data_IF_076437414679
#
_entry.id   IF_076437414679
#
_cell.length_a   1.000
_cell.length_b   1.000
_cell.length_c   1.000
_cell.angle_alpha   90.00
_cell.angle_beta   90.00
_cell.angle_gamma   90.00
#
_symmetry.space_group_name_H-M   'P 1'
#
loop_
_entity.id
_entity.type
_entity.pdbx_description
1 polymer ?
#
# COMPACT_ATOMS: atom_id res chain seq x y z
N UNK A 1 -2.88 -27.84 -8.80
CA UNK A 1 -2.61 -26.76 -6.97
C UNK A 1 -3.35 -25.74 -7.57
N UNK A 2 -4.06 -25.24 -5.90
CA UNK A 2 -4.54 -24.03 -6.20
C UNK A 2 -3.49 -23.08 -6.50
N UNK A 3 -3.74 -22.32 -7.68
CA UNK A 3 -2.66 -20.85 -7.69
C UNK A 3 -3.40 -19.68 -6.76
N UNK A 4 -2.26 -18.82 -6.37
CA UNK A 4 -3.04 -17.65 -5.61
C UNK A 4 -1.72 -16.20 -5.90
N UNK A 5 -2.85 -15.14 -6.10
CA UNK A 5 -2.60 -13.90 -6.99
C UNK A 5 -2.23 -13.22 -5.94
N UNK A 6 -1.02 -12.70 -5.69
CA UNK A 6 -0.56 -11.49 -4.94
C UNK A 6 -0.40 -10.30 -5.65
N UNK A 7 -1.13 -8.83 -5.21
CA UNK A 7 -0.89 -7.61 -5.57
C UNK A 7 -0.27 -7.37 -4.51
N UNK A 8 0.79 -6.26 -5.33
CA UNK A 8 2.04 -5.78 -4.88
C UNK A 8 1.79 -4.11 -5.12
N UNK A 9 2.23 -3.53 -3.44
CA UNK A 9 1.96 -1.97 -3.09
C UNK A 9 3.05 -1.77 -2.18
N UNK A 10 3.68 -0.92 -2.16
CA UNK A 10 4.91 -0.40 -1.77
C UNK A 10 3.88 1.08 -0.26
N UNK A 11 4.61 1.07 0.63
CA UNK A 11 4.34 1.51 1.83
C UNK A 11 5.58 2.51 2.00
N UNK A 12 4.74 3.77 2.63
CA UNK A 12 5.86 4.77 3.00
C UNK A 12 5.26 5.72 4.21
N UNK A 13 6.65 5.16 5.18
CA UNK A 13 6.69 5.32 6.39
C UNK A 13 7.09 7.27 6.41
N UNK A 14 5.93 8.12 7.08
CA UNK A 14 6.31 9.34 7.08
C UNK A 14 6.08 9.77 8.14
N UNK A 15 6.52 10.72 9.12
CA UNK A 15 6.83 11.38 9.92
C UNK A 15 5.85 12.59 10.01
N UNK A 16 4.78 12.27 11.06
CA UNK A 16 3.56 13.78 11.33
C UNK A 16 4.25 15.20 11.55
N UNK A 17 5.27 15.19 12.09
CA UNK A 17 5.99 16.46 12.72
C UNK A 17 7.71 15.91 12.04
N UNK A 18 8.42 17.32 11.14
CA UNK A 18 10.07 16.99 11.12
C UNK A 18 10.22 18.05 11.87
N UNK A 19 9.69 19.29 12.32
CA UNK A 19 10.59 20.52 12.62
C UNK A 19 10.66 20.73 14.33
N UNK A 20 10.35 19.77 14.71
CA UNK A 20 10.44 19.55 16.74
C UNK A 20 11.86 18.88 16.30
N UNK A 21 13.12 19.30 17.54
CA UNK A 21 13.94 18.78 17.69
C UNK A 21 14.45 17.58 18.27
N UNK A 22 13.16 17.74 19.73
CA UNK A 22 12.42 16.59 20.31
C UNK A 22 10.79 15.92 20.62
N UNK A 23 10.91 14.82 20.15
CA UNK A 23 9.64 14.17 20.44
C UNK A 23 9.17 14.02 21.56
N UNK A 24 7.92 14.04 22.04
CA UNK A 24 7.55 13.87 23.39
C UNK A 24 6.64 12.23 23.15
N UNK A 25 7.20 11.47 22.69
CA UNK A 25 6.94 9.77 22.48
C UNK A 25 6.16 9.66 23.94
N UNK A 26 5.05 8.31 23.69
CA UNK A 26 4.50 7.83 25.04
C UNK A 26 5.65 7.11 26.03
N UNK A 27 6.44 6.62 25.54
CA UNK A 27 7.86 5.76 26.36
C UNK A 27 9.25 6.51 26.03
N UNK A 28 9.37 7.25 25.43
CA UNK A 28 10.56 8.60 25.41
C UNK A 28 10.84 9.62 24.29
N UNK A 29 11.62 10.02 25.08
CA UNK A 29 12.09 11.39 24.14
C UNK A 29 13.07 11.09 23.44
N UNK A 30 12.44 10.58 22.20
CA UNK A 30 13.01 10.84 20.88
C UNK A 30 13.44 12.01 20.14
N UNK A 31 14.35 12.21 19.40
CA UNK A 31 14.91 12.94 18.54
C UNK A 31 13.97 12.40 17.17
N UNK A 32 13.77 13.12 15.86
CA UNK A 32 12.83 12.87 15.04
C UNK A 32 14.10 12.49 14.21
N UNK A 33 15.22 12.45 13.86
CA UNK A 33 16.04 11.38 13.23
C UNK A 33 16.40 10.28 13.99
N UNK A 34 15.53 9.89 15.36
CA UNK A 34 15.85 8.56 15.67
C UNK A 34 14.93 7.80 15.70
N UNK A 35 13.62 8.79 15.01
CA UNK A 35 12.74 8.15 14.49
C UNK A 35 12.19 7.53 13.73
N UNK A 36 13.00 8.24 12.51
CA UNK A 36 13.01 8.13 11.03
C UNK A 36 14.57 6.57 11.20
N UNK A 37 15.35 6.69 11.36
CA UNK A 37 16.00 5.80 11.96
C UNK A 37 15.35 4.13 12.01
N UNK A 38 14.50 4.55 13.22
CA UNK A 38 14.14 3.10 13.66
C UNK A 38 12.45 3.03 12.78
N UNK A 39 12.19 3.97 11.65
CA UNK A 39 10.89 3.63 11.81
C UNK A 39 10.34 2.26 10.60
N UNK A 40 10.99 1.40 10.23
CA UNK A 40 11.13 0.09 10.13
C UNK A 40 10.54 -0.85 11.10
N UNK A 41 10.99 -0.82 12.33
CA UNK A 41 10.95 -1.27 13.52
C UNK A 41 9.83 -0.81 13.99
N UNK A 42 9.31 0.10 13.74
CA UNK A 42 8.23 0.83 14.68
C UNK A 42 6.96 -0.10 14.07
N UNK A 43 7.22 0.07 12.58
CA UNK A 43 6.28 -0.42 11.30
C UNK A 43 5.42 -2.10 11.83
N UNK A 44 6.87 -2.86 12.21
CA UNK A 44 6.33 -4.10 12.65
C UNK A 44 6.16 -4.23 13.83
N UNK A 45 6.13 -3.54 14.81
CA UNK A 45 6.02 -3.52 15.85
C UNK A 45 4.44 -2.74 16.21
N UNK A 46 3.71 -2.02 15.28
CA UNK A 46 2.27 -1.38 15.00
C UNK A 46 1.72 -2.62 14.48
N UNK A 47 2.49 -3.71 13.32
CA UNK A 47 1.89 -4.71 13.41
C UNK A 47 1.52 -5.93 13.79
N UNK A 48 2.43 -5.99 15.02
CA UNK A 48 2.23 -6.89 15.85
C UNK A 48 0.97 -6.20 17.15
N UNK A 49 1.26 -5.28 17.36
CA UNK A 49 0.27 -4.35 18.24
C UNK A 49 -1.31 -4.64 17.41
N UNK A 50 -1.49 -4.46 16.07
CA UNK A 50 -2.55 -4.57 15.71
C UNK A 50 -3.31 -5.95 15.59
N UNK A 51 -2.59 -7.15 15.29
CA UNK A 51 -2.35 -8.33 16.11
C UNK A 51 -2.99 -8.81 17.14
N UNK A 52 -2.79 -8.54 18.47
CA UNK A 52 -2.43 -8.61 19.67
C UNK A 52 -4.29 -7.76 19.84
N UNK A 53 -4.41 -6.66 19.72
CA UNK A 53 -5.78 -6.11 19.59
C UNK A 53 -6.44 -6.37 18.77
N UNK A 54 -6.27 -7.36 17.40
CA UNK A 54 -7.61 -7.78 16.75
C UNK A 54 -7.74 -9.18 17.51
N UNK A 55 -7.50 -9.73 18.43
CA UNK A 55 -7.16 -11.14 19.50
C UNK A 55 -8.10 -10.87 20.70
N UNK A 56 -8.05 -9.35 21.19
CA UNK A 56 -8.91 -9.03 22.21
C UNK A 56 -10.20 -8.45 21.61
N UNK A 57 -10.62 -8.67 20.28
CA UNK A 57 -11.78 -7.92 20.45
C UNK A 57 -12.22 -6.55 20.45
N UNK A 58 -11.07 -5.95 20.48
CA UNK A 58 -11.26 -4.10 20.52
C UNK A 58 -12.09 -3.69 19.49
N UNK A 59 -13.28 -3.12 19.30
CA UNK A 59 -14.65 -3.14 18.16
C UNK A 59 -13.25 -1.81 17.69
N UNK A 60 -12.43 -2.08 16.79
CA UNK A 60 -12.49 -0.45 15.98
C UNK A 60 -13.32 0.01 15.22
N UNK A 61 -13.19 1.16 15.19
CA UNK A 61 -14.23 2.51 14.91
C UNK A 61 -14.83 2.34 13.35
N UNK A 62 -13.96 1.51 12.71
CA UNK A 62 -14.43 0.65 10.80
C UNK A 62 -15.52 -0.38 11.24
N UNK A 63 -16.57 -1.00 12.78
CA UNK A 63 -17.59 -1.54 12.62
C UNK A 63 -17.30 -3.23 11.84
N UNK A 64 -16.12 -3.42 11.24
CA UNK A 64 -15.21 -4.38 11.21
C UNK A 64 -14.18 -5.31 11.56
N UNK A 65 -15.01 -6.55 12.34
CA UNK A 65 -14.19 -7.25 13.10
C UNK A 65 -13.23 -8.18 11.87
N UNK A 66 -11.96 -7.70 12.39
CA UNK A 66 -10.38 -8.58 12.05
C UNK A 66 -9.64 -9.39 12.59
N UNK A 67 -9.48 -10.34 12.14
CA UNK A 67 -8.51 -11.01 13.04
C UNK A 67 -7.26 -11.41 12.38
N UNK A 68 -5.95 -11.23 12.91
CA UNK A 68 -4.74 -10.81 12.23
C UNK A 68 -3.87 -12.18 12.67
N UNK A 69 -2.60 -12.57 12.29
CA UNK A 69 -1.98 -13.60 13.12
C UNK A 69 -0.56 -13.19 11.94
N UNK A 70 0.47 -13.36 13.02
CA UNK A 70 1.81 -13.51 12.45
C UNK A 70 1.94 -14.75 12.51
N UNK A 71 2.66 -15.64 11.21
CA UNK A 71 2.97 -16.97 11.11
C UNK A 71 4.41 -16.85 10.08
N UNK A 72 5.19 -15.67 9.82
CA UNK A 72 6.23 -15.77 10.30
C UNK A 72 7.16 -14.37 10.26
N UNK A 73 8.54 -14.44 10.86
CA UNK A 73 9.01 -15.96 11.23
C UNK A 73 8.69 -16.08 12.29
N UNK A 74 9.06 -17.75 12.51
CA UNK A 74 8.63 -18.40 13.64
C UNK A 74 8.90 -18.65 15.01
N UNK A 75 10.47 -17.73 14.82
CA UNK A 75 11.46 -17.40 16.05
C UNK A 75 11.49 -15.61 15.75
N UNK A 76 11.87 -15.37 17.20
CA UNK A 76 12.36 -13.82 17.58
C UNK A 76 13.55 -13.73 16.63
N UNK A 77 14.07 -13.84 15.93
CA UNK A 77 14.92 -13.16 15.02
C UNK A 77 14.99 -11.62 15.06
N UNK A 78 16.68 -11.24 15.62
CA UNK A 78 16.47 -9.63 15.31
C UNK A 78 16.42 -9.06 14.16
N UNK A 79 16.93 -10.17 13.07
CA UNK A 79 17.25 -8.71 11.85
C UNK A 79 16.00 -9.88 10.87
N UNK A 80 15.20 -9.68 11.00
CA UNK A 80 14.33 -10.23 9.36
C UNK A 80 13.89 -9.07 9.01
N UNK A 81 14.00 -9.29 7.75
CA UNK A 81 13.49 -8.00 6.49
C UNK A 81 12.17 -9.12 5.83
N UNK A 82 11.39 -10.05 6.35
CA UNK A 82 10.75 -10.57 5.95
C UNK A 82 9.19 -10.87 6.83
N UNK A 83 8.53 -10.77 6.86
CA UNK A 83 6.89 -11.07 7.53
C UNK A 83 5.91 -11.49 7.16
N UNK A 84 5.21 -12.62 7.41
CA UNK A 84 3.99 -13.02 7.21
C UNK A 84 2.87 -12.92 7.99
N UNK A 85 1.87 -12.29 7.82
CA UNK A 85 0.89 -12.14 8.44
C UNK A 85 -0.73 -12.85 7.80
N UNK A 86 -1.25 -13.65 8.76
CA UNK A 86 -2.66 -13.82 8.34
C UNK A 86 -3.56 -13.27 8.56
N UNK A 87 -4.54 -12.54 7.60
CA UNK A 87 -5.61 -11.58 8.11
C UNK A 87 -6.88 -12.20 7.48
N UNK A 88 -8.40 -12.31 8.65
CA UNK A 88 -9.10 -12.57 8.23
C UNK A 88 -10.41 -11.79 8.36
N UNK A 89 -11.37 -11.04 7.79
CA UNK A 89 -12.56 -10.50 7.83
C UNK A 89 -13.93 -11.23 8.55
N UNK A 90 -14.45 -11.11 9.55
CA UNK A 90 -15.33 -11.95 10.01
C UNK A 90 -16.49 -11.07 8.38
N UNK A 91 -17.43 -12.11 8.06
CA UNK A 91 -18.24 -12.19 7.39
C UNK A 91 -19.48 -13.04 7.64
N UNK A 92 -20.69 -12.42 7.25
CA UNK A 92 -22.19 -13.26 7.79
C UNK A 92 -22.35 -13.43 6.26
N UNK A 93 -22.66 -15.16 6.33
CA UNK A 93 -22.59 -15.77 4.84
C UNK A 93 -24.42 -16.76 5.41
N UNK A 94 -25.32 -16.27 4.48
CA UNK A 94 -26.26 -16.28 4.51
C UNK A 94 -26.52 -17.29 3.84
N UNK A 95 -27.43 -18.95 3.88
CA UNK A 95 -27.76 -20.04 3.16
C UNK A 95 -28.93 -20.19 3.31
N UNK A 96 -30.17 -20.61 2.31
CA UNK A 96 -31.14 -20.98 2.22
C UNK A 96 -31.10 -22.54 2.48
N UNK A 97 -32.00 -23.21 3.35
CA UNK A 97 -32.06 -24.60 3.97
C UNK A 97 -32.75 -25.50 2.83
N UNK A 98 -33.23 -26.47 2.54
CA UNK A 98 -34.03 -27.29 2.20
C UNK A 98 -35.45 -27.00 2.75
N UNK A 99 -35.83 -26.62 3.29
CA UNK A 99 -36.68 -26.25 3.76
C UNK A 99 -37.54 -24.91 3.60
N UNK A 100 -36.07 -24.23 2.65
CA UNK A 100 -36.59 -22.44 2.53
C UNK A 100 -36.43 -21.90 3.59
N UNK A 101 -35.86 -22.10 5.07
CA UNK A 101 -35.66 -21.28 5.92
C UNK A 101 -34.30 -20.73 5.58
N UNK A 102 -33.74 -19.22 6.36
CA UNK A 102 -32.56 -18.49 6.00
C UNK A 102 -31.78 -19.17 7.21
N UNK A 103 -30.53 -19.43 7.14
CA UNK A 103 -29.68 -19.43 8.06
C UNK A 103 -28.53 -18.93 8.54
N UNK A 104 -28.14 -18.00 9.16
CA UNK A 104 -26.54 -17.32 8.87
C UNK A 104 -25.54 -17.81 10.06
N UNK A 105 -24.46 -17.98 9.56
CA UNK A 105 -23.12 -17.93 10.14
C UNK A 105 -22.17 -17.17 9.69
N UNK A 106 -21.43 -17.11 10.96
CA UNK A 106 -19.54 -16.12 10.39
C UNK A 106 -19.18 -17.28 9.82
N UNK A 107 -18.72 -16.99 8.50
CA UNK A 107 -17.16 -17.36 7.75
C UNK A 107 -15.53 -15.85 8.30
N UNK A 108 -14.81 -16.98 8.12
CA UNK A 108 -13.86 -15.88 8.54
C UNK A 108 -12.88 -16.46 7.49
N UNK A 109 -13.00 -15.74 5.98
CA UNK A 109 -12.36 -16.35 5.07
C UNK A 109 -10.96 -15.29 5.30
N UNK A 110 -9.73 -15.93 5.48
CA UNK A 110 -8.59 -15.28 5.25
C UNK A 110 -7.35 -15.71 4.39
N UNK A 111 -6.93 -14.23 3.99
CA UNK A 111 -5.46 -13.61 3.20
C UNK A 111 -4.42 -13.58 3.74
N UNK A 112 -2.82 -14.03 3.02
CA UNK A 112 -1.91 -13.68 3.58
C UNK A 112 -1.49 -12.24 3.10
N UNK A 113 -1.06 -11.47 3.95
CA UNK A 113 -0.48 -10.50 3.70
C UNK A 113 1.22 -10.34 4.06
N UNK A 114 2.10 -10.09 3.52
CA UNK A 114 3.56 -10.37 3.25
C UNK A 114 4.21 -9.28 3.11
N UNK A 115 5.65 -8.68 3.91
CA UNK A 115 5.80 -7.33 4.23
C UNK A 115 7.45 -7.72 4.06
N UNK A 116 7.76 -7.35 3.05
CA UNK A 116 9.17 -7.03 3.11
C UNK A 116 9.66 -5.36 2.94
N UNK A 117 10.03 -5.21 4.58
CA UNK A 117 10.37 -4.62 5.35
C UNK A 117 12.20 -4.28 5.50
N UNK A 118 12.17 -3.80 3.95
CA UNK A 118 13.94 -4.04 3.86
C UNK A 118 13.90 -1.93 3.60
N UNK A 119 14.70 -1.22 4.06
CA UNK A 119 14.73 -0.13 4.11
C UNK A 119 14.87 0.92 2.97
N UNK A 120 14.93 0.13 1.46
CA UNK A 120 15.05 1.09 0.17
C UNK A 120 13.52 0.31 -0.35
N UNK A 121 13.24 -0.98 -0.11
CA UNK A 121 11.96 -1.59 -0.54
C UNK A 121 10.86 -1.08 -0.24
N UNK A 122 10.28 -1.74 0.87
CA UNK A 122 9.19 -1.26 1.61
C UNK A 122 7.86 -1.76 1.06
N UNK A 123 7.87 -3.09 0.66
CA UNK A 123 6.97 -3.60 -0.07
C UNK A 123 6.00 -4.54 0.74
N UNK A 124 4.86 -4.43 0.50
CA UNK A 124 3.63 -5.20 0.53
C UNK A 124 3.00 -5.94 -0.52
N UNK A 125 2.73 -7.30 -0.05
CA UNK A 125 2.19 -8.55 -1.17
C UNK A 125 0.62 -8.58 -0.93
N UNK A 126 -0.04 -8.61 -0.96
CA UNK A 126 -1.82 -8.61 -0.70
C UNK A 126 -2.10 -9.71 -1.48
N UNK A 127 -2.54 -10.71 -0.89
CA UNK A 127 -3.32 -11.72 -1.80
C UNK A 127 -4.67 -11.41 -2.03
N UNK A 128 -4.93 -12.05 -3.24
CA UNK A 128 -5.98 -11.66 -4.18
C UNK A 128 -7.06 -12.71 -3.71
N UNK A 129 -8.30 -12.27 -2.95
CA UNK A 129 -8.83 -13.30 -2.73
C UNK A 129 -10.11 -12.71 -2.33
N UNK A 130 -11.11 -12.58 -3.12
CA UNK A 130 -12.42 -11.63 -3.41
C UNK A 130 -13.73 -12.34 -2.00
N UNK A 131 -13.74 -13.86 -1.41
CA UNK A 131 -14.40 -14.05 -0.69
C UNK A 131 -13.92 -13.54 0.26
N UNK A 132 -12.54 -13.11 0.60
CA UNK A 132 -12.26 -11.93 1.82
C UNK A 132 -12.68 -10.84 1.85
N UNK A 133 -11.98 -9.77 0.36
CA UNK A 133 -11.82 -8.64 0.49
C UNK A 133 -12.20 -8.49 -0.88
N UNK A 134 -12.88 -7.79 -1.18
CA UNK A 134 -13.85 -7.28 -2.71
C UNK A 134 -12.44 -6.98 -3.52
N UNK A 135 -11.86 -6.48 -2.78
CA UNK A 135 -10.46 -5.85 -3.54
C UNK A 135 -9.09 -5.53 -2.27
N UNK A 136 -7.88 -5.95 -3.36
CA UNK A 136 -6.72 -5.81 -2.34
C UNK A 136 -6.56 -4.16 -1.76
N UNK A 137 -6.95 -3.42 -2.29
CA UNK A 137 -7.12 -1.99 -2.28
C UNK A 137 -7.88 -1.78 -0.70
N UNK A 138 -9.09 -2.44 -0.56
CA UNK A 138 -9.79 -2.25 0.11
C UNK A 138 -9.32 -2.62 1.64
N UNK A 139 -8.36 -3.37 1.49
CA UNK A 139 -7.16 -4.00 2.68
C UNK A 139 -5.96 -3.47 2.94
N UNK A 140 -5.77 -2.56 1.89
CA UNK A 140 -4.57 -1.81 1.99
C UNK A 140 -4.82 -0.80 2.46
N UNK A 141 -6.23 -0.07 2.34
CA UNK A 141 -6.47 0.96 3.09
C UNK A 141 -7.32 0.53 4.64
N UNK A 142 -7.17 -0.50 4.85
CA UNK A 142 -7.92 -0.93 6.37
C UNK A 142 -6.53 -1.00 7.18
N UNK A 143 -5.27 -1.64 6.92
CA UNK A 143 -4.49 -1.54 7.64
C UNK A 143 -3.71 -0.44 7.49
N UNK A 144 -3.44 0.86 6.71
CA UNK A 144 -2.97 2.03 6.60
C UNK A 144 -3.57 2.40 7.93
N UNK A 145 -5.26 2.33 8.22
CA UNK A 145 -6.28 2.88 8.79
C UNK A 145 -5.60 2.41 10.41
N UNK A 146 -5.62 1.34 10.42
CA UNK A 146 -5.00 0.79 11.47
C UNK A 146 -3.49 0.91 12.39
N UNK A 147 -2.97 0.65 11.22
CA UNK A 147 -1.37 1.19 11.29
C UNK A 147 -1.05 2.45 12.20
N UNK A 148 -1.86 3.05 11.17
CA UNK A 148 -1.45 5.06 11.58
C UNK A 148 -2.47 4.93 13.43
N UNK A 149 -3.04 4.40 14.13
CA UNK A 149 -3.62 4.74 15.19
C UNK A 149 -2.84 4.03 15.80
N UNK A 150 -1.60 3.19 15.73
CA UNK A 150 -0.67 2.83 16.76
C UNK A 150 0.69 3.60 16.13
N UNK A 151 0.92 3.81 14.86
CA UNK A 151 2.20 4.67 14.56
C UNK A 151 2.31 6.36 15.01
N UNK A 152 0.64 6.87 14.82
CA UNK A 152 0.36 8.25 15.44
C UNK A 152 1.26 8.56 16.63
N UNK A 153 1.13 7.42 17.85
CA UNK A 153 1.91 7.16 18.92
C UNK A 153 3.43 7.44 19.29
N UNK A 154 4.26 7.54 17.82
CA UNK A 154 5.57 7.45 17.41
C UNK A 154 6.02 8.43 16.65
N UNK A 155 4.30 9.83 16.23
CA UNK A 155 4.77 10.72 15.74
C UNK A 155 5.15 9.73 13.89
N UNK A 156 4.44 9.00 13.66
CA UNK A 156 4.49 7.82 12.57
C UNK A 156 3.04 8.32 11.75
N UNK A 157 3.23 7.98 10.33
CA UNK A 157 2.00 7.74 9.94
C UNK A 157 2.54 6.66 8.63
N UNK A 158 1.47 6.18 7.97
CA UNK A 158 2.19 5.44 6.75
C UNK A 158 1.14 5.39 5.83
N UNK A 159 1.29 5.64 4.33
CA UNK A 159 0.66 5.59 3.42
C UNK A 159 0.79 4.24 2.46
N UNK A 160 -0.11 3.36 2.05
CA UNK A 160 0.33 2.74 1.15
C UNK A 160 -0.53 2.33 -0.39
N UNK A 161 0.34 2.66 -1.66
CA UNK A 161 0.21 2.80 -3.00
C UNK A 161 0.91 1.46 -3.58
N UNK A 162 -0.55 1.00 -5.08
CA UNK A 162 -0.42 0.23 -5.58
C UNK A 162 0.92 0.36 -6.32
N UNK A 163 1.67 -0.77 -6.36
CA UNK A 163 2.52 -0.51 -7.50
C UNK A 163 1.96 -1.21 -9.02
N UNK A 164 1.95 -0.50 -9.92
CA UNK A 164 1.58 -0.70 -11.49
C UNK A 164 2.40 -0.99 -12.51
N UNK A 165 2.37 -1.82 -13.49
CA UNK A 165 3.07 -1.30 -14.49
C UNK A 165 2.54 0.09 -15.36
N UNK A 166 3.71 0.67 -15.53
CA UNK A 166 3.36 2.12 -16.50
C UNK A 166 2.73 2.08 -17.88
N UNK A 167 3.02 0.84 -18.14
CA UNK A 167 2.39 0.18 -19.98
C UNK A 167 0.97 0.64 -19.43
N UNK A 168 -0.08 0.07 -18.32
CA UNK A 168 -1.34 -0.31 -18.11
C UNK A 168 -1.80 1.23 -17.85
N UNK A 169 -1.04 2.53 -17.69
CA UNK A 169 -1.23 3.85 -17.63
C UNK A 169 -1.22 4.25 -18.55
N UNK A 170 -0.60 3.81 -19.65
CA UNK A 170 -0.30 4.80 -21.53
C UNK A 170 -1.77 3.92 -22.09
N UNK A 171 -1.71 2.92 -21.70
CA UNK A 171 -3.41 2.17 -21.99
C UNK A 171 -4.31 2.74 -21.33
N UNK A 172 -4.32 3.33 -20.58
CA UNK A 172 -5.57 3.95 -19.66
C UNK A 172 -6.10 5.34 -20.33
N UNK A 173 -4.68 6.06 -20.80
CA UNK A 173 -5.04 7.19 -21.50
C UNK A 173 -4.69 7.03 -23.43
N UNK A 174 -4.28 6.22 -23.95
CA UNK A 174 -4.37 6.66 -25.24
C UNK A 174 -5.79 6.18 -25.97
N UNK A 175 -6.02 6.63 -26.84
CA UNK A 175 -6.86 6.77 -27.57
C UNK A 175 -7.91 7.24 -27.08
N UNK A 176 -8.11 8.23 -26.03
CA UNK A 176 -8.90 8.72 -24.89
C UNK A 176 -8.82 10.17 -25.03
N UNK A 177 -9.61 11.00 -25.08
CA UNK A 177 -10.02 12.24 -24.52
C UNK A 177 -10.13 12.96 -23.25
N UNK A 178 -8.56 13.05 -22.61
CA UNK A 178 -8.65 13.40 -21.45
C UNK A 178 -8.58 14.99 -21.13
N UNK A 179 -9.49 15.14 -20.08
CA UNK A 179 -9.63 16.54 -20.04
C UNK A 179 -8.81 17.48 -18.85
N UNK A 180 -8.43 16.36 -17.96
CA UNK A 180 -7.78 16.25 -16.37
C UNK A 180 -7.00 15.21 -16.34
N UNK A 181 -5.61 15.65 -15.63
CA UNK A 181 -5.20 14.55 -14.82
C UNK A 181 -4.33 15.16 -13.66
N UNK A 182 -4.26 14.34 -12.49
CA UNK A 182 -4.17 14.42 -11.12
C UNK A 182 -3.30 13.58 -10.63
N UNK A 183 -1.61 13.84 -10.22
CA UNK A 183 -0.75 13.14 -9.66
C UNK A 183 -0.54 13.62 -7.84
N UNK A 184 -0.93 12.43 -7.35
CA UNK A 184 -0.85 12.66 -5.96
C UNK A 184 0.09 11.38 -5.73
N UNK A 185 1.10 12.65 -5.34
CA UNK A 185 2.60 12.33 -4.93
C UNK A 185 2.90 12.42 -3.23
N UNK A 186 3.70 11.13 -2.98
CA UNK A 186 4.08 10.99 -1.52
C UNK A 186 5.23 10.83 -1.22
N UNK A 187 6.10 11.44 -0.34
CA UNK A 187 7.24 11.50 0.00
C UNK A 187 7.68 11.52 1.08
N UNK A 188 8.75 10.58 1.38
CA UNK A 188 9.54 10.59 2.52
C UNK A 188 10.71 9.65 1.81
N UNK A 189 10.24 8.74 1.37
CA UNK A 189 11.57 7.41 0.74
C UNK A 189 12.09 7.21 -0.33
N UNK A 190 13.13 9.04 -0.05
CA UNK A 190 13.61 9.44 -1.60
C UNK A 190 15.32 8.36 -1.85
N UNK A 191 15.15 7.35 -1.51
CA UNK A 191 16.19 6.51 -2.12
C UNK A 191 16.09 5.58 -3.17
N UNK A 192 15.50 5.24 -3.51
CA UNK A 192 15.34 4.46 -4.53
C UNK A 192 14.04 4.75 -5.77
N UNK A 193 13.11 5.34 -5.09
CA UNK A 193 11.86 6.12 -6.30
C UNK A 193 12.61 7.42 -6.91
N UNK A 194 13.29 8.21 -6.13
CA UNK A 194 13.80 9.45 -6.92
C UNK A 194 14.63 9.37 -7.94
N UNK A 195 15.24 8.41 -8.51
CA UNK A 195 15.78 8.46 -9.72
C UNK A 195 14.71 8.89 -11.00
N UNK A 196 13.84 8.72 -10.62
CA UNK A 196 12.36 9.36 -11.55
C UNK A 196 12.06 10.37 -11.29
N UNK A 197 12.15 11.08 -10.28
CA UNK A 197 12.13 12.72 -10.22
C UNK A 197 12.80 13.95 -10.28
N UNK A 198 12.46 15.08 -10.51
CA UNK A 198 13.50 15.94 -10.74
C UNK A 198 13.78 16.30 -9.53
N UNK A 199 15.09 16.88 -9.54
CA UNK A 199 15.59 17.51 -8.10
C UNK A 199 14.74 18.76 -7.57
N UNK A 200 14.41 19.15 -8.38
CA UNK A 200 13.27 20.63 -7.90
C UNK A 200 12.37 20.14 -7.04
N UNK A 201 11.55 19.00 -7.93
CA UNK A 201 10.75 18.09 -6.94
C UNK A 201 11.19 17.80 -5.47
N UNK A 202 12.15 17.13 -5.86
CA UNK A 202 12.84 16.70 -4.22
C UNK A 202 12.91 17.55 -3.18
N UNK A 203 14.12 18.95 -3.89
CA UNK A 203 14.03 19.84 -3.22
C UNK A 203 12.45 20.31 -2.52
N UNK A 204 11.95 20.79 -3.12
CA UNK A 204 10.47 20.80 -3.03
C UNK A 204 9.87 20.30 -1.74
N UNK A 205 9.83 18.93 -1.44
CA UNK A 205 9.40 17.56 -0.66
C UNK A 205 10.24 17.46 0.26
N UNK A 206 11.52 18.07 0.36
CA UNK A 206 12.37 18.06 1.52
C UNK A 206 11.74 19.10 2.26
N UNK A 207 12.08 20.49 1.63
CA UNK A 207 11.88 21.96 2.28
C UNK A 207 10.96 22.63 2.75
N UNK A 208 9.72 22.10 1.88
CA UNK A 208 8.34 22.40 2.09
C UNK A 208 7.43 21.54 3.49
N UNK A 209 8.40 20.76 4.06
CA UNK A 209 7.90 20.03 4.60
C UNK A 209 6.21 18.57 4.05
N UNK A 210 6.18 18.82 2.98
CA UNK A 210 4.92 18.30 2.18
C UNK A 210 5.61 16.87 2.04
N UNK A 211 4.58 16.38 2.92
CA UNK A 211 4.19 14.68 3.01
C UNK A 211 3.39 13.81 1.81
N UNK A 212 2.77 14.88 0.83
CA UNK A 212 2.05 14.91 0.07
C UNK A 212 1.76 16.01 -0.97
N UNK A 213 1.61 16.04 -2.35
CA UNK A 213 1.78 16.79 -3.40
C UNK A 213 0.87 16.36 -4.32
N UNK A 214 -0.10 17.06 -4.58
CA UNK A 214 -0.88 17.09 -5.64
C UNK A 214 -0.72 17.77 -6.57
N UNK A 215 -0.53 17.62 -8.03
CA UNK A 215 -0.15 17.97 -9.71
C UNK A 215 -1.36 17.23 -9.96
N UNK A 216 -2.37 19.32 -10.52
CA UNK A 216 -3.40 18.62 -11.74
C UNK A 216 -2.97 19.61 -12.76
N UNK A 217 -3.44 19.02 -13.93
CA UNK A 217 -3.12 19.53 -15.46
C UNK A 217 -4.48 19.09 -15.43
N UNK A 218 -5.02 20.62 -16.78
CA UNK A 218 -6.28 20.28 -16.69
C UNK A 218 -6.15 20.78 -18.53
N UNK A 219 -7.07 20.33 -18.87
CA UNK A 219 -7.38 20.69 -20.67
C UNK A 219 -7.85 22.52 -21.11
N UNK A 220 -7.40 22.87 -21.56
CA UNK A 220 -7.94 23.98 -22.17
C UNK A 220 -9.80 23.89 -22.23
N UNK A 221 -10.21 24.84 -21.84
CA UNK A 221 -11.68 25.15 -22.52
C UNK A 221 -11.91 24.29 -23.69
N UNK A 222 -12.79 23.54 -24.08
CA UNK A 222 -13.02 22.81 -25.28
C UNK A 222 -12.17 21.64 -25.62
N UNK A 223 -11.04 21.59 -24.86
CA UNK A 223 -9.75 21.15 -25.44
C UNK A 223 -9.46 19.91 -24.85
N UNK A 224 -8.55 19.00 -25.00
CA UNK A 224 -7.93 17.91 -24.49
C UNK A 224 -6.55 18.26 -24.00
N UNK A 225 -6.15 17.34 -23.07
CA UNK A 225 -4.62 17.08 -22.60
C UNK A 225 -4.04 16.36 -23.71
N UNK A 226 -2.26 17.11 -24.36
CA UNK A 226 -1.51 16.30 -24.77
C UNK A 226 -0.69 15.06 -24.15
N UNK A 227 -1.11 13.86 -23.64
CA UNK A 227 0.02 13.13 -22.91
C UNK A 227 0.71 12.22 -23.67
N UNK A 228 1.60 11.98 -23.86
CA UNK A 228 2.89 11.53 -24.46
C UNK A 228 3.81 10.79 -23.80
N UNK A 229 3.77 9.41 -24.58
CA UNK A 229 5.19 9.17 -23.43
C UNK A 229 7.03 9.95 -23.52
N UNK A 230 6.91 10.40 -24.71
CA UNK A 230 7.79 11.34 -25.16
C UNK A 230 7.86 12.54 -24.38
N UNK A 231 6.96 13.31 -23.50
CA UNK A 231 7.45 13.94 -22.61
C UNK A 231 8.22 13.47 -21.50
N UNK A 232 9.56 14.13 -21.30
CA UNK A 232 10.28 13.74 -20.03
C UNK A 232 9.60 13.88 -18.79
N UNK A 233 9.44 15.06 -18.27
CA UNK A 233 8.69 15.16 -17.20
C UNK A 233 7.18 14.36 -16.90
N UNK A 234 6.31 14.08 -17.94
CA UNK A 234 5.37 13.10 -17.62
C UNK A 234 5.83 11.77 -17.21
N UNK A 235 6.57 11.44 -18.20
CA UNK A 235 7.20 9.94 -18.31
C UNK A 235 7.79 9.70 -16.42
N UNK A 236 8.88 10.82 -16.09
CA UNK A 236 9.23 10.85 -15.26
C UNK A 236 8.04 10.58 -13.42
N UNK A 237 6.88 11.67 -13.99
CA UNK A 237 5.71 11.39 -12.81
C UNK A 237 5.14 10.15 -12.86
N UNK A 238 4.72 9.31 -14.03
CA UNK A 238 4.35 7.81 -14.44
C UNK A 238 4.89 7.27 -13.58
N UNK A 239 6.39 7.28 -13.91
CA UNK A 239 7.61 6.10 -13.45
C UNK A 239 7.32 6.29 -12.23
N UNK A 240 7.35 7.16 -11.40
CA UNK A 240 7.17 7.69 -9.89
C UNK A 240 6.04 7.28 -9.17
N UNK A 241 4.98 7.55 -9.76
CA UNK A 241 3.74 6.88 -9.18
C UNK A 241 3.52 4.84 -9.20
N UNK A 242 4.07 4.51 -10.74
CA UNK A 242 3.96 3.33 -10.88
C UNK A 242 4.41 2.44 -10.12
N UNK A 243 5.66 2.86 -9.64
CA UNK A 243 6.75 2.33 -8.03
C UNK A 243 6.13 2.14 -7.21
N UNK A 244 5.33 2.88 -7.17
CA UNK A 244 4.44 3.10 -5.58
C UNK A 244 4.57 4.52 -4.92
N UNK A 245 4.99 5.56 -5.37
CA UNK A 245 5.68 6.95 -5.05
C UNK A 245 4.14 7.77 -5.20
N UNK A 246 2.65 6.60 -5.41
CA UNK A 246 1.85 7.82 -5.11
C UNK A 246 0.41 7.27 -6.01
N UNK A 247 -0.82 7.82 -6.32
CA UNK A 247 -1.47 7.61 -7.49
C UNK A 247 -1.78 8.61 -8.78
N UNK A 248 -2.40 7.92 -9.60
CA UNK A 248 -2.60 9.00 -11.35
C UNK A 248 -4.24 8.94 -11.11
N UNK A 249 -5.14 9.93 -11.36
CA UNK A 249 -6.42 10.17 -11.47
C UNK A 249 -6.27 10.71 -13.19
N UNK A 250 -7.21 10.24 -13.69
CA UNK A 250 -7.53 10.32 -15.33
C UNK A 250 -8.87 10.83 -14.98
N UNK A 251 -9.38 11.87 -15.96
CA UNK A 251 -10.89 12.19 -16.06
C UNK A 251 -10.92 12.35 -17.52
N UNK A 252 -11.58 11.78 -18.65
CA UNK A 252 -12.09 11.82 -19.78
C UNK A 252 -13.27 13.03 -19.82
N UNK A 253 -13.13 13.30 -21.29
CA UNK A 253 -14.46 14.66 -21.55
C UNK A 253 -15.57 13.69 -21.51
N UNK A 254 -16.34 14.35 -21.05
CA UNK A 254 -17.75 13.65 -20.82
C UNK A 254 -18.08 13.05 -19.73
N UNK A 255 -17.23 12.27 -19.06
CA UNK A 255 -17.11 10.75 -18.09
C UNK A 255 -17.29 11.76 -16.69
N UNK A 256 -18.53 11.76 -15.64
CA UNK A 256 -18.48 12.48 -14.16
C UNK A 256 -17.46 12.14 -13.58
N UNK A 257 -16.71 10.69 -13.43
CA UNK A 257 -15.98 9.97 -12.39
C UNK A 257 -14.72 10.22 -13.29
N UNK A 258 -13.76 10.16 -12.30
CA UNK A 258 -12.21 9.95 -12.21
C UNK A 258 -11.95 8.50 -12.32
N UNK A 259 -10.99 7.89 -13.50
CA UNK A 259 -9.95 6.64 -13.31
C UNK A 259 -9.03 6.54 -12.88
N UNK A 260 -8.98 5.45 -11.38
CA UNK A 260 -7.48 5.72 -10.72
C UNK A 260 -6.59 4.52 -10.75
N UNK A 261 -5.39 5.03 -11.25
CA UNK A 261 -4.25 3.86 -11.70
C UNK A 261 -4.38 3.33 -9.91
N UNK A 262 -5.40 3.45 -8.81
CA UNK A 262 -4.73 2.44 -7.55
C UNK A 262 -5.28 1.30 -8.20
N UNK A 263 -6.60 1.17 -8.75
CA UNK A 263 -7.31 0.17 -8.86
C UNK A 263 -6.45 -1.12 -10.37
N UNK A 264 -5.38 -0.67 -10.49
CA UNK A 264 -4.49 -1.30 -11.06
C UNK A 264 -3.13 -1.80 -10.52
N UNK A 265 -2.73 -3.10 -10.86
CA UNK A 265 -1.91 -3.99 -9.62
C UNK A 265 -0.81 -4.58 -10.88
N UNK A 266 0.60 -4.50 -10.37
CA UNK A 266 1.69 -5.68 -10.40
C UNK A 266 1.07 -6.38 -9.70
N UNK A 267 1.43 -7.95 -10.19
CA UNK A 267 0.80 -9.40 -9.29
C UNK A 267 2.03 -10.42 -9.49
N UNK A 268 1.98 -11.20 -8.30
CA UNK A 268 3.31 -12.34 -8.57
C UNK A 268 1.80 -13.20 -8.19
N UNK A 269 2.15 -14.43 -8.69
CA UNK A 269 1.41 -15.17 -9.05
C UNK A 269 2.41 -17.06 -8.53
N UNK A 270 1.92 -17.32 -7.39
CA UNK A 270 2.34 -18.61 -6.82
C UNK A 270 1.58 -19.39 -6.70
N UNK A 271 1.95 -20.94 -6.19
CA UNK A 271 1.05 -22.15 -5.71
C UNK A 271 0.69 -21.70 -4.33
N UNK A 272 -0.02 -22.58 -3.53
CA UNK A 272 -0.67 -22.42 -2.55
C UNK A 272 0.51 -23.04 -0.96
N UNK A 273 0.84 -23.57 -1.34
CA UNK A 273 1.98 -24.96 -0.50
C UNK A 273 2.93 -23.99 -0.66
N UNK A 274 3.82 -23.27 -1.21
CA UNK A 274 4.93 -22.45 -1.67
C UNK A 274 4.71 -21.15 -0.43
N UNK A 275 2.99 -20.40 -0.11
CA UNK A 275 2.98 -19.68 0.76
C UNK A 275 3.16 -20.39 2.26
N UNK A 276 2.31 -21.13 2.54
CA UNK A 276 2.30 -22.21 3.63
C UNK A 276 3.48 -22.86 4.14
N UNK A 277 4.33 -23.63 2.88
CA UNK A 277 5.43 -24.15 3.77
C UNK A 277 6.83 -23.38 3.43
N UNK A 278 7.24 -22.38 2.92
CA UNK A 278 8.10 -21.65 2.50
C UNK A 278 7.61 -20.48 1.64
N UNK A 279 7.79 -19.61 2.91
CA UNK A 279 7.12 -18.04 2.71
C UNK A 279 8.89 -17.62 2.16
N UNK A 280 9.87 -17.68 1.72
CA UNK A 280 11.33 -17.77 1.38
C UNK A 280 10.98 -17.57 0.01
N UNK A 281 10.78 -18.77 -0.47
CA UNK A 281 10.76 -18.94 -2.00
C UNK A 281 9.73 -18.01 -2.47
N UNK A 282 8.60 -17.23 -2.47
CA UNK A 282 7.90 -16.33 -2.39
C UNK A 282 8.92 -14.58 -2.52
N UNK A 283 9.73 -14.36 -1.30
CA UNK A 283 10.47 -13.72 -1.47
C UNK A 283 11.60 -13.33 -2.30
N UNK A 284 12.30 -14.74 -3.02
CA UNK A 284 13.01 -14.64 -4.11
C UNK A 284 12.14 -14.03 -5.23
N UNK A 285 10.43 -14.56 -5.27
CA UNK A 285 9.98 -14.05 -6.64
C UNK A 285 9.92 -12.47 -6.53
N UNK A 286 9.76 -12.33 -5.60
CA UNK A 286 9.39 -10.89 -5.29
C UNK A 286 10.79 -10.02 -5.54
N UNK A 287 11.87 -10.53 -4.60
CA UNK A 287 13.11 -9.57 -4.98
C UNK A 287 13.08 -9.77 -6.55
N UNK A 288 13.08 -10.94 -7.21
CA UNK A 288 13.71 -11.00 -8.78
C UNK A 288 12.71 -10.04 -10.08
N UNK A 289 11.06 -9.77 -9.28
CA UNK A 289 10.56 -9.10 -9.72
C UNK A 289 11.00 -7.81 -9.66
N UNK A 290 11.31 -6.87 -8.75
CA UNK A 290 12.34 -5.89 -8.71
C UNK A 290 13.86 -5.74 -8.97
N UNK A 291 14.18 -6.90 -9.51
CA UNK A 291 16.00 -6.48 -10.07
C UNK A 291 15.42 -6.76 -11.84
N UNK A 292 14.32 -6.80 -11.53
CA UNK A 292 14.30 -7.76 -13.45
C UNK A 292 13.60 -5.89 -14.02
N UNK A 293 13.43 -4.82 -13.15
CA UNK A 293 12.54 -3.90 -13.82
C UNK A 293 13.61 -2.32 -13.67
#
# INVERSE_FOLDING_TARGET
>A
MSQRIFHLYRYQIIPNERIQEKLHLSESELSVDEVIQRKNEFFIEAFRQIALQSMLDEIDDTGRKLRIKEVYPLQETTHNQFYVFKVAACKTVTRETENFETMSEEDWPRVHVIVWNDDEQQVLALEHRTSAFNKTNTLANLLAKRLNKVLYKHNLNVQIHPIFDKQSFWQLVEGHKVEQIEFKMVTPNMANISKALSDDLKALAKYSNSANTELTMNAPENGELNLSPKLPQLQDLVDYSSKGGGSIRVKYKGVRTKKDTANTHSSIITDEYTVEVSPISLLERIKNFFQNR
#
